data_IF_544983230561
#
_entry.id   IF_544983230561
#
_cell.length_a   1.000
_cell.length_b   1.000
_cell.length_c   1.000
_cell.angle_alpha   90.00
_cell.angle_beta   90.00
_cell.angle_gamma   90.00
#
_symmetry.space_group_name_H-M   'P 1'
#
loop_
_entity.id
_entity.type
_entity.pdbx_description
1 polymer ?
#
# COMPACT_ATOMS: atom_id res chain seq x y z
N UNK A 1 -11.19 1.08 -26.86
CA UNK A 1 -11.28 0.48 -25.83
C UNK A 1 -9.80 0.24 -24.48
N UNK A 2 -10.03 1.59 -23.90
CA UNK A 2 -8.65 1.22 -23.01
C UNK A 2 -9.15 2.07 -21.48
N UNK A 3 -9.80 1.14 -20.99
CA UNK A 3 -10.14 1.59 -19.42
C UNK A 3 -9.00 1.90 -18.81
N UNK A 4 -8.49 3.20 -18.67
CA UNK A 4 -7.67 3.81 -18.26
C UNK A 4 -7.31 3.47 -16.71
N UNK A 5 -6.45 2.75 -16.24
CA UNK A 5 -6.15 2.52 -14.79
C UNK A 5 -6.65 3.47 -14.05
N UNK A 6 -7.56 2.91 -13.59
CA UNK A 6 -8.90 3.39 -12.19
C UNK A 6 -8.06 3.52 -10.81
N UNK A 7 -6.85 4.32 -11.23
CA UNK A 7 -5.94 4.54 -9.85
C UNK A 7 -6.04 6.17 -9.67
N UNK A 8 -6.41 5.98 -8.48
CA UNK A 8 -6.37 7.93 -7.95
C UNK A 8 -5.31 7.98 -7.21
N UNK A 9 -4.50 9.11 -7.02
CA UNK A 9 -3.67 9.48 -6.29
C UNK A 9 -3.85 10.06 -5.14
N UNK A 10 -3.78 8.92 -4.00
CA UNK A 10 -3.79 9.72 -2.62
C UNK A 10 -2.60 10.39 -1.97
N UNK A 11 -2.95 11.31 -1.06
CA UNK A 11 -1.49 12.28 -0.59
C UNK A 11 -1.67 11.47 0.97
N UNK A 12 -1.36 11.20 1.81
CA UNK A 12 -1.23 10.96 3.30
C UNK A 12 0.17 11.36 3.95
N UNK A 13 -0.18 11.50 5.51
CA UNK A 13 0.86 11.68 6.21
C UNK A 13 1.14 10.49 6.95
N UNK A 14 2.83 10.22 6.94
CA UNK A 14 2.88 8.59 7.54
C UNK A 14 4.16 9.51 8.70
N UNK A 15 4.14 8.09 9.79
CA UNK A 15 5.58 8.72 10.54
C UNK A 15 6.81 8.42 10.35
N UNK A 16 7.73 8.99 10.40
CA UNK A 16 9.08 8.43 10.06
C UNK A 16 9.85 7.21 10.60
N UNK A 17 9.32 6.57 11.01
CA UNK A 17 9.52 5.43 11.97
C UNK A 17 8.70 4.65 10.69
N UNK A 18 7.76 4.27 10.25
CA UNK A 18 7.10 3.95 9.75
C UNK A 18 7.41 3.97 8.20
N UNK A 19 7.80 5.12 7.71
CA UNK A 19 8.34 5.29 6.37
C UNK A 19 9.89 4.19 6.59
N UNK A 20 10.98 4.58 7.23
CA UNK A 20 11.96 3.57 7.43
C UNK A 20 11.71 2.28 7.01
N UNK A 21 10.72 1.66 8.00
CA UNK A 21 10.04 0.37 7.74
C UNK A 21 9.82 0.12 6.50
N UNK A 22 8.99 0.93 6.13
CA UNK A 22 8.57 0.42 4.65
C UNK A 22 9.68 0.43 3.74
N UNK A 23 10.95 1.47 3.88
CA UNK A 23 11.67 1.60 2.76
C UNK A 23 12.82 0.29 3.09
N UNK A 24 12.85 0.12 4.60
CA UNK A 24 13.61 -1.31 4.31
C UNK A 24 13.09 -2.44 3.81
N UNK A 25 12.02 -2.57 3.50
CA UNK A 25 11.21 -4.01 2.63
C UNK A 25 11.16 -3.67 1.73
N UNK A 26 10.95 -2.69 1.10
CA UNK A 26 11.65 -1.88 0.07
C UNK A 26 12.89 -2.70 -0.52
N UNK A 27 14.05 -2.38 0.01
CA UNK A 27 15.37 -1.81 0.04
C UNK A 27 15.23 -3.75 -0.10
N UNK A 28 14.80 -4.55 0.46
CA UNK A 28 14.88 -5.83 0.76
C UNK A 28 14.39 -7.12 -0.36
N UNK A 29 13.52 -6.00 -1.03
CA UNK A 29 12.99 -6.90 -2.08
C UNK A 29 11.92 -7.31 -1.94
N UNK A 30 11.17 -7.54 -0.89
CA UNK A 30 9.83 -7.69 -0.38
C UNK A 30 8.34 -7.33 -0.96
N UNK A 31 9.05 -6.11 -1.58
CA UNK A 31 8.01 -5.29 -1.98
C UNK A 31 8.21 -4.52 -3.68
N UNK A 32 8.01 -4.02 -4.43
CA UNK A 32 8.39 -3.64 -5.66
C UNK A 32 8.54 -2.07 -5.48
N UNK A 33 7.79 -1.27 -4.91
CA UNK A 33 8.11 0.25 -4.34
C UNK A 33 6.96 0.45 -3.50
N UNK A 34 6.67 1.52 -2.45
CA UNK A 34 6.36 1.92 -1.44
C UNK A 34 4.78 2.10 -1.79
N UNK A 35 4.37 2.22 -2.64
CA UNK A 35 2.73 2.28 -3.52
C UNK A 35 2.73 0.87 -3.31
N UNK A 36 3.14 -0.21 -3.72
CA UNK A 36 2.85 -1.70 -3.70
C UNK A 36 2.77 -1.77 -2.32
N UNK A 37 3.16 -2.01 -1.25
CA UNK A 37 3.48 -2.10 -0.28
C UNK A 37 2.21 -1.32 0.89
N UNK A 38 1.77 0.11 0.38
CA UNK A 38 0.65 0.69 0.47
C UNK A 38 -0.52 -0.32 0.21
N UNK A 39 -0.93 -0.38 -1.18
CA UNK A 39 -2.08 -0.98 -1.57
C UNK A 39 -2.28 -2.56 -1.24
N UNK A 40 -1.66 -3.02 -0.73
CA UNK A 40 -1.14 -4.69 -0.20
C UNK A 40 -1.84 -4.50 1.13
N UNK A 41 -1.35 -3.59 1.87
CA UNK A 41 -1.39 -3.26 3.49
C UNK A 41 -3.69 -2.87 3.31
N UNK A 42 -3.19 -2.30 2.46
CA UNK A 42 -4.71 -1.78 2.17
C UNK A 42 -6.30 -2.51 1.91
N UNK A 43 -5.23 -3.63 1.38
CA UNK A 43 -6.76 -4.74 0.43
C UNK A 43 -6.57 -5.89 1.55
N UNK A 44 -5.30 -6.34 2.54
CA UNK A 44 -5.61 -7.20 3.64
C UNK A 44 -5.82 -6.54 4.99
N UNK A 45 -5.94 -5.46 4.95
CA UNK A 45 -7.20 -4.65 6.04
C UNK A 45 -8.45 -4.44 5.39
N UNK A 46 -9.15 -4.85 4.43
CA UNK A 46 -10.10 -4.65 3.55
C UNK A 46 -10.71 -5.92 3.74
N UNK A 47 -9.84 -7.07 3.43
CA UNK A 47 -10.33 -8.37 3.76
C UNK A 47 -10.62 -8.88 5.01
N UNK A 48 -9.72 -8.13 6.18
CA UNK A 48 -10.28 -8.77 7.17
C UNK A 48 -11.85 -7.90 7.81
N UNK A 49 -12.32 -6.67 7.47
CA UNK A 49 -13.21 -6.22 8.05
C UNK A 49 -14.30 -6.80 7.44
N UNK A 50 -13.95 -7.20 6.06
CA UNK A 50 -15.08 -8.03 4.92
C UNK A 50 -15.49 -9.67 5.66
N UNK A 51 -14.80 -9.89 6.86
CA UNK A 51 -15.49 -10.59 7.33
C UNK A 51 -16.46 -10.39 8.70
N UNK A 52 -16.36 -9.45 8.84
CA UNK A 52 -17.16 -8.64 9.92
C UNK A 52 -17.82 -8.16 9.11
N UNK A 53 -18.53 -8.05 8.67
CA UNK A 53 -19.63 -7.10 7.94
C UNK A 53 -20.86 -8.31 7.26
#
# INVERSE_FOLDING_TARGET
MTQLEKTEKITINLGLVDLGQIDLLVQEGFYSNRTDFIRTAIRNQLAVHKEEV
#
